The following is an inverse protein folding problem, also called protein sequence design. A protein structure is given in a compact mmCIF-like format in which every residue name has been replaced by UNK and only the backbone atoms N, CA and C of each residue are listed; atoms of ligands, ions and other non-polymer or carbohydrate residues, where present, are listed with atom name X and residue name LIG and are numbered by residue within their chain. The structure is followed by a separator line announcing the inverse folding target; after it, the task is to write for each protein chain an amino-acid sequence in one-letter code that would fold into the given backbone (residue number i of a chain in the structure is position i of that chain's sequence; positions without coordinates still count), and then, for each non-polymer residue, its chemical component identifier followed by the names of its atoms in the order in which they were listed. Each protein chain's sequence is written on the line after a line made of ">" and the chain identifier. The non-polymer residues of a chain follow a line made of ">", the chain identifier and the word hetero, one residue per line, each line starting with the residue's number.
data_IF_555823198008
#
_entry.id   IF_555823198008
#
_cell.length_a   1.000
_cell.length_b   1.000
_cell.length_c   1.000
_cell.angle_alpha   90.00
_cell.angle_beta   90.00
_cell.angle_gamma   90.00
#
_symmetry.space_group_name_H-M   'P 1'
#
loop_
_entity.id
_entity.type
_entity.pdbx_description
1 polymer ?
#
# COMPACT_ATOMS: atom_id res chain seq x y z
N UNK A 1 -16.29 -15.07 -6.60
CA UNK A 1 -15.05 -13.77 -6.24
C UNK A 1 -14.97 -12.84 -7.47
N UNK A 2 -15.34 -11.89 -8.10
CA UNK A 2 -14.86 -11.36 -9.03
C UNK A 2 -13.06 -10.90 -9.20
N UNK A 3 -12.17 -11.49 -9.99
CA UNK A 3 -10.89 -11.33 -10.01
C UNK A 3 -10.47 -9.88 -10.30
N UNK A 4 -9.96 -9.13 -9.13
CA UNK A 4 -9.28 -7.96 -9.09
C UNK A 4 -7.95 -8.17 -9.51
N UNK A 5 -7.19 -7.91 -10.51
CA UNK A 5 -5.98 -7.32 -10.78
C UNK A 5 -5.38 -5.94 -10.42
N UNK A 6 -3.95 -6.27 -9.80
CA UNK A 6 -3.18 -4.94 -9.61
C UNK A 6 -2.12 -5.04 -10.28
N UNK A 7 -2.34 -3.34 -11.02
CA UNK A 7 -1.25 -2.84 -11.71
C UNK A 7 -0.47 -1.90 -11.27
N UNK A 8 1.13 -2.27 -11.45
CA UNK A 8 2.01 -1.57 -10.40
C UNK A 8 3.15 -1.03 -11.75
N UNK A 9 3.72 -0.33 -11.86
CA UNK A 9 4.72 -0.05 -12.83
C UNK A 9 6.18 -1.00 -12.68
N UNK A 10 6.97 -1.08 -13.35
CA UNK A 10 7.64 -1.75 -12.98
C UNK A 10 8.76 -1.18 -11.48
N UNK A 11 9.26 -0.18 -12.19
CA UNK A 11 10.37 0.60 -11.35
C UNK A 11 9.73 0.90 -9.81
N UNK A 12 8.18 1.21 -9.72
CA UNK A 12 7.31 1.15 -8.49
C UNK A 12 7.82 -0.04 -7.64
N UNK A 13 7.14 -1.21 -8.57
CA UNK A 13 7.31 -2.61 -7.88
C UNK A 13 8.28 -2.88 -7.48
N UNK A 14 9.31 -2.40 -8.22
CA UNK A 14 10.91 -2.77 -7.41
C UNK A 14 11.38 -2.19 -6.43
N UNK A 15 11.08 -0.69 -6.31
CA UNK A 15 11.20 -0.03 -5.19
C UNK A 15 10.31 -0.68 -3.92
N UNK A 16 9.29 -1.11 -4.28
CA UNK A 16 8.27 -1.32 -3.29
C UNK A 16 9.37 -2.62 -2.44
N UNK A 17 9.65 -4.12 -3.47
CA UNK A 17 9.69 -5.10 -3.11
C UNK A 17 11.14 -4.69 -2.14
N UNK A 18 11.99 -3.67 -2.64
CA UNK A 18 13.56 -3.60 -2.06
C UNK A 18 13.02 -3.03 -0.92
N UNK A 19 12.16 -2.22 -0.18
CA UNK A 19 11.30 -1.52 0.81
C UNK A 19 11.21 -2.83 2.21
N UNK A 20 10.03 -3.39 1.24
CA UNK A 20 9.69 -4.99 2.10
C UNK A 20 10.24 -6.11 2.25
N UNK A 21 11.28 -5.99 1.54
CA UNK A 21 11.99 -7.03 1.52
C UNK A 21 13.88 -6.55 1.50
N UNK A 22 14.00 -6.28 2.32
CA UNK A 22 15.48 -5.38 2.40
C UNK A 22 16.86 -6.51 2.55
N UNK A 23 16.59 -7.43 3.75
CA UNK A 23 17.07 -8.66 3.69
C UNK A 23 17.85 -8.35 5.26
N UNK A 24 16.98 -7.76 6.21
CA UNK A 24 16.96 -7.36 7.55
C UNK A 24 16.29 -8.47 8.34
N UNK A 25 15.34 -9.29 7.93
CA UNK A 25 14.89 -9.93 8.37
C UNK A 25 13.77 -9.24 9.38
N UNK A 26 12.93 -8.64 9.39
CA UNK A 26 12.06 -8.11 9.94
C UNK A 26 10.76 -8.02 9.00
N UNK A 27 9.68 -7.59 9.37
CA UNK A 27 8.52 -7.20 8.61
C UNK A 27 8.60 -5.48 8.39
N UNK A 28 8.22 -5.52 7.14
CA UNK A 28 7.71 -3.92 6.90
C UNK A 28 6.52 -3.90 6.33
N UNK A 29 5.67 -2.56 6.08
CA UNK A 29 4.61 -1.85 5.60
C UNK A 29 4.86 -0.88 4.51
N UNK A 30 3.90 -0.83 3.48
CA UNK A 30 3.51 0.35 2.71
C UNK A 30 2.44 0.51 2.58
N UNK A 31 1.73 1.69 1.73
CA UNK A 31 0.06 2.08 1.50
C UNK A 31 0.10 2.21 -0.35
N UNK A 32 -0.11 1.33 -1.16
CA UNK A 32 -0.49 1.66 -2.29
C UNK A 32 -1.58 2.58 -2.71
N UNK A 33 -0.92 3.71 -3.12
CA UNK A 33 -2.85 4.63 -3.52
C UNK A 33 -2.73 4.02 -5.13
N UNK A 34 -3.77 3.73 -5.23
CA UNK A 34 -4.71 3.25 -6.64
C UNK A 34 -5.85 3.63 -6.85
N UNK A 35 -5.82 3.66 -7.65
CA UNK A 35 -7.58 4.38 -8.82
C UNK A 35 -8.04 2.95 -9.58
N UNK A 36 -9.11 2.33 -8.88
CA UNK A 36 -10.38 1.66 -9.15
C UNK A 36 -10.88 1.75 -10.60
N UNK A 37 -10.59 0.75 -11.36
CA UNK A 37 -11.31 0.84 -12.89
C UNK A 37 -11.83 -0.44 -12.55
N UNK A 38 -13.05 -0.31 -13.69
CA UNK A 38 -14.15 -1.48 -13.58
C UNK A 38 -14.74 -1.37 -14.68
N UNK A 39 -15.07 -2.50 -15.81
CA UNK A 39 -15.71 -2.85 -16.95
C UNK A 39 -16.98 -3.42 -16.82
N UNK A 40 -17.44 -3.81 -15.38
CA UNK A 40 -18.47 -5.27 -15.38
C UNK A 40 -17.59 -6.57 -14.88
N UNK A 41 -16.79 -6.58 -16.12
CA UNK A 41 -16.43 -8.88 -16.38
C UNK A 41 -14.97 -7.99 -15.66
N UNK A 42 -14.44 -6.94 -15.13
CA UNK A 42 -12.59 -7.26 -14.96
C UNK A 42 -13.08 -5.85 -14.06
N UNK A 43 -11.81 -6.41 -13.29
CA UNK A 43 -11.80 -4.93 -12.28
C UNK A 43 -10.18 -4.78 -12.34
N UNK A 44 -9.77 -3.64 -11.79
CA UNK A 44 -8.06 -2.76 -11.38
C UNK A 44 -8.03 -2.22 -10.58
N UNK A 45 -6.88 -2.11 -9.83
CA UNK A 45 -6.26 -0.68 -9.05
C UNK A 45 -5.08 -0.77 -9.52
N UNK A 46 -5.04 0.48 -10.29
CA UNK A 46 -4.01 1.02 -10.85
C UNK A 46 -3.12 1.90 -9.99
N UNK A 47 -1.78 1.25 -9.40
CA UNK A 47 -1.34 2.15 -8.56
C UNK A 47 -0.51 3.45 -9.23
N UNK A 48 -1.06 4.58 -8.76
CA UNK A 48 -0.28 5.64 -8.85
C UNK A 48 0.74 6.13 -7.67
N UNK A 49 0.85 6.07 -7.06
CA UNK A 49 2.29 6.13 -6.19
C UNK A 49 2.02 5.09 -4.83
N UNK A 50 3.56 4.86 -4.38
CA UNK A 50 3.74 4.08 -3.61
C UNK A 50 4.29 4.85 -2.15
N UNK A 51 3.64 4.67 -0.80
CA UNK A 51 4.14 5.03 0.45
C UNK A 51 4.43 4.10 1.60
N UNK A 52 6.13 3.65 1.06
CA UNK A 52 6.25 3.01 2.51
C UNK A 52 6.49 3.20 3.81
N UNK A 53 6.28 2.98 4.49
CA UNK A 53 5.45 3.42 5.55
C UNK A 53 7.15 3.06 6.81
N UNK A 54 7.52 4.59 7.30
CA UNK A 54 8.57 4.25 8.14
C UNK A 54 8.27 3.87 9.39
N UNK A 55 9.15 3.35 9.99
CA UNK A 55 9.36 1.84 11.07
C UNK A 55 9.48 2.87 12.35
N UNK A 56 8.85 2.74 13.41
CA UNK A 56 8.70 3.44 14.77
C UNK A 56 7.66 4.72 14.78
N UNK A 57 7.34 4.54 13.21
CA UNK A 57 6.41 6.01 13.10
C UNK A 57 5.20 5.26 12.40
N UNK A 58 4.72 5.11 11.26
CA UNK A 58 4.08 5.04 10.34
C UNK A 58 4.41 2.87 10.43
N UNK A 59 5.07 2.75 10.98
CA UNK A 59 4.70 1.06 11.25
C UNK A 59 5.60 0.68 12.51
N UNK A 60 4.64 -0.04 13.68
CA UNK A 60 4.57 0.45 14.86
C UNK A 60 4.18 -1.12 15.36
N UNK A 61 4.55 -1.04 16.92
CA UNK A 61 3.88 -2.25 17.34
C UNK A 61 2.82 -2.69 17.20
N UNK A 62 2.43 -3.83 17.03
CA UNK A 62 0.79 -4.32 17.02
C UNK A 62 0.27 -4.70 18.82
N UNK A 63 -1.07 -4.11 18.52
CA UNK A 63 -1.95 -4.82 19.92
C UNK A 63 -2.61 -6.39 19.54
N UNK A 64 -2.98 -6.03 18.26
CA UNK A 64 -3.38 -7.72 18.13
C UNK A 64 -2.25 -8.30 16.36
N UNK A 65 -1.36 -8.48 16.54
CA UNK A 65 -0.17 -8.64 15.42
C UNK A 65 1.33 -8.44 15.98
N UNK A 66 2.36 -8.81 15.28
CA UNK A 66 3.43 -8.50 15.15
C UNK A 66 3.87 -7.20 15.24
N UNK A 67 3.29 -6.31 14.18
CA UNK A 67 3.21 -5.03 13.84
C UNK A 67 1.77 -4.56 13.20
N UNK A 68 1.86 -3.39 13.26
CA UNK A 68 0.57 -2.25 12.45
C UNK A 68 1.14 -1.41 11.87
N UNK A 69 0.36 -0.80 10.97
CA UNK A 69 0.70 0.61 10.52
C UNK A 69 0.20 1.50 11.79
N UNK A 70 0.41 2.65 11.36
CA UNK A 70 0.49 3.90 12.28
C UNK A 70 -1.55 4.37 11.85
N UNK A 71 -2.97 4.46 12.73
CA UNK A 71 -3.65 5.36 12.39
C UNK A 71 -3.71 6.43 11.49
N UNK A 72 -2.93 7.25 12.17
CA UNK A 72 -2.35 8.31 11.33
C UNK A 72 -1.91 8.37 9.96
N UNK A 73 -1.42 7.27 9.90
CA UNK A 73 -0.69 6.93 8.49
C UNK A 73 -1.68 6.73 7.46
N UNK A 74 -2.58 5.88 7.87
CA UNK A 74 -3.74 5.35 7.22
C UNK A 74 -4.79 6.25 6.83
N UNK A 75 -5.02 6.89 7.90
CA UNK A 75 -5.60 8.43 7.86
C UNK A 75 -5.90 9.25 6.82
N UNK A 76 -4.22 9.30 6.59
CA UNK A 76 -3.60 10.38 5.81
C UNK A 76 -3.62 10.03 4.27
N UNK A 77 -3.25 8.81 3.97
CA UNK A 77 -3.88 8.14 2.99
C UNK A 77 -5.18 7.63 2.51
N UNK A 78 -6.01 7.58 3.28
CA UNK A 78 -7.54 7.24 2.76
C UNK A 78 -7.88 9.11 2.57
N UNK A 79 -7.55 10.15 2.95
CA UNK A 79 -8.13 11.11 2.84
C UNK A 79 -7.50 11.52 1.86
N UNK A 80 -6.13 11.16 1.16
CA UNK A 80 -5.81 11.65 0.06
C UNK A 80 -6.54 10.95 -1.43
N UNK A 81 -6.48 9.85 -0.74
CA UNK A 81 -7.23 8.94 -1.85
C UNK A 81 -8.51 9.28 -2.13
N UNK A 82 -9.39 9.76 -1.16
CA UNK A 82 -10.64 10.40 -1.57
C UNK A 82 -10.39 11.64 -2.02
N UNK A 83 -9.78 12.49 -2.24
CA UNK A 83 -9.41 14.06 -2.42
C UNK A 83 -8.77 13.74 -3.52
N UNK A 84 -8.21 13.12 -4.05
CA UNK A 84 -7.53 13.18 -5.46
C UNK A 84 -8.38 11.80 -6.41
N UNK A 85 -9.62 11.73 -5.91
CA UNK A 85 -11.05 10.19 -6.98
C UNK A 85 -10.54 9.20 -6.93
N UNK A 86 -9.23 8.43 -6.02
CA UNK A 86 -8.42 7.34 -6.38
C UNK A 86 -9.94 5.92 -5.74
#
# INVERSE_FOLDING_TARGET
>A
MRKCVVRIARADFDGLMRHLFPGDGDEHGAVLLAGYVSNGEHSALCVREIHPAREGIDYVKGNVGYRALAPTFIHRMITRARDERL
#
